data_IF_683199825692
#
_entry.id   IF_683199825692
#
_cell.length_a   1.000
_cell.length_b   1.000
_cell.length_c   1.000
_cell.angle_alpha   90.00
_cell.angle_beta   90.00
_cell.angle_gamma   90.00
#
_symmetry.space_group_name_H-M   'P 1'
#
loop_
_entity.id
_entity.type
_entity.pdbx_description
1 polymer ?
#
# COMPACT_ATOMS: atom_id res chain seq x y z
N UNK A 1 -1.01 69.39 -26.86
CA UNK A 1 -0.46 68.47 -26.06
C UNK A 1 -1.63 66.88 -25.83
N UNK A 2 -0.66 65.97 -25.94
CA UNK A 2 -1.25 64.73 -26.10
C UNK A 2 -0.96 64.59 -24.78
N UNK A 3 -2.16 64.30 -23.95
CA UNK A 3 -1.67 63.51 -22.79
C UNK A 3 -1.83 61.96 -22.82
N UNK A 4 -0.55 61.55 -22.28
CA UNK A 4 -0.47 60.46 -22.33
C UNK A 4 -1.63 59.92 -21.36
N UNK A 5 -2.18 58.27 -21.32
CA UNK A 5 -3.37 58.02 -20.98
C UNK A 5 -2.89 57.45 -19.55
N UNK A 6 -3.67 57.91 -18.51
CA UNK A 6 -3.29 57.58 -17.05
C UNK A 6 -2.82 56.10 -17.33
N UNK A 7 -2.38 55.20 -16.83
CA UNK A 7 -1.92 53.87 -16.63
C UNK A 7 -2.33 53.53 -15.37
N UNK A 8 -3.02 52.17 -15.66
CA UNK A 8 -3.74 51.94 -14.31
C UNK A 8 -3.23 51.62 -13.14
N UNK A 9 -3.34 51.42 -12.18
CA UNK A 9 -2.65 50.99 -10.80
C UNK A 9 -2.15 49.96 -10.68
N UNK A 10 -2.48 48.90 -11.89
CA UNK A 10 -2.07 47.22 -11.46
C UNK A 10 -1.38 47.50 -13.19
N UNK A 11 -0.89 48.42 -13.97
CA UNK A 11 -0.09 48.27 -14.92
C UNK A 11 1.50 49.02 -14.42
N UNK A 12 1.09 49.63 -13.31
CA UNK A 12 2.34 50.43 -12.60
C UNK A 12 3.23 49.77 -12.17
N UNK A 13 2.51 48.58 -11.22
CA UNK A 13 2.92 47.94 -10.18
C UNK A 13 3.79 46.54 -11.00
N UNK A 14 3.38 47.13 -12.27
CA UNK A 14 4.44 45.66 -13.35
C UNK A 14 5.80 46.11 -13.49
N UNK A 15 6.00 47.52 -13.26
CA UNK A 15 7.11 48.40 -13.96
C UNK A 15 7.97 48.30 -13.04
N UNK A 16 7.90 47.91 -11.95
CA UNK A 16 8.88 48.49 -10.45
C UNK A 16 9.86 47.00 -10.35
N UNK A 17 11.25 47.29 -10.28
CA UNK A 17 12.22 45.75 -9.11
C UNK A 17 11.41 45.98 -7.75
N UNK A 18 10.93 44.50 -7.21
CA UNK A 18 11.05 44.28 -5.84
C UNK A 18 11.68 43.27 -5.20
N UNK A 19 12.17 44.13 -4.45
CA UNK A 19 13.27 42.44 -3.45
C UNK A 19 12.54 41.95 -2.34
N UNK A 20 12.58 41.23 -2.55
CA UNK A 20 11.96 40.00 -1.30
C UNK A 20 12.59 39.27 -0.68
N UNK A 21 13.00 38.55 0.70
CA UNK A 21 13.30 37.02 0.93
C UNK A 21 12.92 36.40 0.58
N UNK A 22 13.90 35.41 -0.16
CA UNK A 22 13.58 34.15 -1.00
C UNK A 22 14.71 32.91 -0.50
N UNK A 23 14.42 32.12 0.29
CA UNK A 23 15.50 30.90 0.95
C UNK A 23 16.40 31.99 2.04
N UNK A 24 15.49 32.71 2.72
CA UNK A 24 16.47 34.04 3.59
C UNK A 24 17.46 34.75 3.18
N UNK A 25 17.21 34.70 1.57
CA UNK A 25 18.26 35.56 0.82
C UNK A 25 17.62 37.15 0.44
N UNK A 26 17.52 38.53 0.17
CA UNK A 26 17.38 38.94 -0.66
C UNK A 26 17.55 38.84 -2.14
N UNK A 27 16.85 39.01 -2.40
CA UNK A 27 16.35 38.66 -4.44
C UNK A 27 15.95 39.90 -4.78
N UNK A 28 16.27 40.63 -5.93
CA UNK A 28 15.34 41.68 -6.50
C UNK A 28 15.15 41.53 -7.66
N UNK A 29 13.67 40.96 -7.76
CA UNK A 29 12.52 40.58 -9.25
C UNK A 29 12.20 41.61 -10.23
N UNK A 30 12.11 41.80 -11.64
CA UNK A 30 11.76 42.78 -12.27
C UNK A 30 10.15 43.62 -12.05
N UNK A 31 9.52 42.73 -10.92
CA UNK A 31 8.36 43.51 -10.89
C UNK A 31 7.31 42.77 -9.79
N UNK A 32 6.66 43.47 -9.38
CA UNK A 32 5.85 42.68 -8.09
C UNK A 32 4.75 41.35 -8.49
N UNK A 33 4.68 41.05 -9.81
CA UNK A 33 3.92 39.51 -10.25
C UNK A 33 5.07 38.42 -9.92
N UNK A 34 6.89 38.73 -10.53
CA UNK A 34 7.67 37.51 -10.60
C UNK A 34 8.07 37.56 -9.13
N UNK A 35 7.82 38.75 -8.05
CA UNK A 35 7.95 38.70 -6.36
C UNK A 35 7.12 37.76 -5.68
N UNK A 36 6.15 37.39 -6.22
CA UNK A 36 4.69 36.76 -5.56
C UNK A 36 5.34 35.54 -5.94
N UNK A 37 5.37 35.35 -7.33
CA UNK A 37 5.65 34.07 -8.23
C UNK A 37 6.51 32.96 -7.34
N UNK A 38 7.82 33.82 -7.15
CA UNK A 38 8.83 32.93 -6.74
C UNK A 38 8.89 33.20 -5.04
N UNK A 39 7.96 34.09 -4.44
CA UNK A 39 7.06 34.21 -3.11
C UNK A 39 6.37 32.73 -3.01
N UNK A 40 5.16 32.50 -3.41
CA UNK A 40 4.57 30.97 -3.52
C UNK A 40 5.19 29.76 -4.22
N UNK A 41 6.52 29.97 -5.07
CA UNK A 41 7.29 28.34 -5.08
C UNK A 41 7.79 28.46 -3.73
N UNK A 42 8.19 29.72 -3.55
CA UNK A 42 9.28 29.02 -2.18
C UNK A 42 8.22 28.54 -1.25
N UNK A 43 6.93 29.13 -0.84
CA UNK A 43 6.22 28.77 -0.03
C UNK A 43 5.53 27.33 -0.09
N UNK A 44 5.61 26.87 -1.28
CA UNK A 44 5.30 25.36 -1.87
C UNK A 44 6.28 24.77 -1.74
N UNK A 45 7.99 25.05 -1.71
CA UNK A 45 8.99 24.11 -1.75
C UNK A 45 9.22 23.86 0.44
N UNK A 46 9.00 24.80 0.72
CA UNK A 46 8.54 24.87 2.44
C UNK A 46 7.52 23.88 2.83
N UNK A 47 6.47 23.43 2.19
CA UNK A 47 5.22 22.87 2.14
C UNK A 47 5.68 21.63 2.34
N UNK A 48 6.15 21.08 0.55
CA UNK A 48 7.07 19.67 0.37
C UNK A 48 8.19 19.31 1.31
N UNK A 49 9.14 20.72 1.90
CA UNK A 49 9.86 19.97 2.65
C UNK A 49 9.93 19.79 3.89
N UNK A 50 8.71 20.34 4.30
CA UNK A 50 8.42 19.98 6.01
C UNK A 50 6.89 18.73 5.78
N UNK A 51 6.69 18.54 4.85
CA UNK A 51 5.36 17.55 4.94
C UNK A 51 5.66 16.28 5.60
N UNK A 52 4.81 15.74 6.08
CA UNK A 52 5.12 14.77 7.26
C UNK A 52 3.86 13.16 6.72
N UNK A 53 3.82 12.24 6.81
CA UNK A 53 3.18 11.08 6.71
C UNK A 53 2.26 11.12 7.45
N UNK A 54 1.23 11.54 7.26
CA UNK A 54 -0.33 11.44 8.03
C UNK A 54 0.17 10.51 9.26
N UNK A 55 -0.86 10.46 10.42
CA UNK A 55 -0.90 9.48 11.42
C UNK A 55 -2.74 9.31 11.50
N UNK A 56 -3.06 8.23 11.49
CA UNK A 56 -4.50 7.56 11.88
C UNK A 56 -4.85 7.67 13.62
N UNK A 57 -5.11 8.39 14.20
CA UNK A 57 -5.73 8.25 15.70
C UNK A 57 -7.10 8.15 15.83
N UNK A 58 -7.59 8.25 14.82
CA UNK A 58 -9.29 8.16 15.19
C UNK A 58 -9.74 6.44 14.81
N UNK A 59 -10.26 6.03 15.98
CA UNK A 59 -10.43 4.71 15.88
C UNK A 59 -11.88 4.30 15.06
N UNK A 60 -12.60 5.21 14.91
CA UNK A 60 -13.65 5.23 13.89
C UNK A 60 -13.51 5.28 12.67
N UNK A 61 -12.32 5.76 12.11
CA UNK A 61 -12.54 6.00 11.03
C UNK A 61 -12.73 5.18 9.75
N UNK A 62 -14.06 5.64 8.72
CA UNK A 62 -14.60 5.20 8.01
C UNK A 62 -15.75 4.49 8.66
N UNK A 63 -16.19 4.59 9.92
CA UNK A 63 -17.85 4.07 9.99
C UNK A 63 -18.60 5.22 9.89
N UNK A 64 -19.80 5.02 9.58
CA UNK A 64 -21.11 6.00 9.09
C UNK A 64 -21.86 5.80 8.69
N UNK A 65 -22.91 5.79 8.21
CA UNK A 65 -24.09 6.02 7.24
C UNK A 65 -23.55 5.77 5.96
N UNK A 66 -24.23 5.32 4.61
CA UNK A 66 -23.69 5.72 3.14
C UNK A 66 -23.72 7.34 2.84
N UNK A 67 -24.98 7.80 2.89
CA UNK A 67 -24.64 9.70 2.84
C UNK A 67 -23.75 10.20 3.50
N UNK A 68 -23.54 9.82 4.53
CA UNK A 68 -22.24 10.52 5.33
C UNK A 68 -20.66 10.14 4.67
N UNK A 69 -20.63 9.06 4.47
CA UNK A 69 -19.64 8.31 3.85
C UNK A 69 -19.75 9.12 2.52
N UNK A 70 -20.34 8.98 1.39
CA UNK A 70 -20.44 9.65 0.29
C UNK A 70 -19.90 11.02 0.34
N UNK A 71 -20.36 11.73 1.42
CA UNK A 71 -20.01 13.51 1.33
C UNK A 71 -18.46 13.91 1.98
N UNK A 72 -17.73 12.71 2.75
CA UNK A 72 -16.65 12.38 3.14
C UNK A 72 -15.79 12.50 1.98
N UNK A 73 -15.88 11.59 1.20
CA UNK A 73 -15.47 11.52 0.12
C UNK A 73 -15.83 12.17 -1.35
N UNK A 74 -16.38 13.17 -1.30
CA UNK A 74 -17.11 14.41 -2.39
C UNK A 74 -16.46 15.20 -1.77
N UNK A 75 -16.09 15.67 -0.16
CA UNK A 75 -15.19 16.49 0.47
C UNK A 75 -13.70 16.27 0.48
N UNK A 76 -13.21 14.99 0.30
CA UNK A 76 -11.85 14.88 -0.19
C UNK A 76 -11.74 15.02 -1.52
N UNK A 77 -12.42 14.35 -2.55
CA UNK A 77 -12.13 14.87 -3.74
C UNK A 77 -11.87 16.40 -4.33
N UNK A 78 -13.04 17.42 -3.49
CA UNK A 78 -13.08 18.17 -4.35
C UNK A 78 -11.25 19.09 -3.55
N UNK A 79 -11.24 18.87 -2.37
CA UNK A 79 -10.16 19.19 -1.59
C UNK A 79 -8.76 19.09 -2.75
N UNK A 80 -8.79 17.96 -2.79
CA UNK A 80 -7.57 16.91 -3.95
C UNK A 80 -7.04 17.58 -5.21
N UNK A 81 -8.48 18.06 -5.84
CA UNK A 81 -8.51 19.21 -7.20
C UNK A 81 -8.14 19.83 -6.36
N UNK A 82 -8.23 20.95 -5.71
CA UNK A 82 -8.11 22.20 -5.60
C UNK A 82 -6.92 22.31 -4.85
N UNK A 83 -5.86 21.26 -4.54
CA UNK A 83 -4.49 21.14 -4.32
C UNK A 83 -3.58 20.95 -5.41
N UNK A 84 -3.98 19.83 -6.27
CA UNK A 84 -3.43 19.52 -7.67
C UNK A 84 -3.33 20.95 -8.07
N UNK A 85 -4.46 21.43 -8.59
CA UNK A 85 -4.41 22.72 -9.31
C UNK A 85 -4.01 24.00 -9.01
N UNK A 86 -3.41 24.18 -7.57
CA UNK A 86 -2.41 25.32 -7.23
C UNK A 86 -1.19 24.41 -6.70
N UNK A 87 -1.07 23.16 -7.23
CA UNK A 87 0.54 22.86 -6.81
C UNK A 87 0.78 22.59 -5.47
N UNK A 88 0.25 22.03 -4.41
CA UNK A 88 0.25 22.54 -3.48
C UNK A 88 0.35 20.85 -2.85
N UNK A 89 1.31 20.98 -1.43
CA UNK A 89 1.19 19.88 -0.64
C UNK A 89 -0.12 19.83 0.18
N UNK A 90 -0.66 19.03 0.83
CA UNK A 90 -2.07 19.60 2.04
C UNK A 90 -1.02 19.07 2.81
N UNK A 91 -1.99 20.62 4.12
CA UNK A 91 -1.56 20.59 5.26
C UNK A 91 -1.79 19.52 6.24
N UNK A 92 -1.75 19.68 7.58
CA UNK A 92 -1.98 18.78 8.52
C UNK A 92 -3.86 18.44 8.90
N UNK A 93 -4.29 19.64 8.60
CA UNK A 93 -5.11 19.92 9.07
C UNK A 93 -6.47 19.67 7.37
N UNK A 94 -5.52 19.49 6.26
CA UNK A 94 -6.42 19.29 4.48
C UNK A 94 -5.91 17.36 4.80
N UNK A 95 -4.99 16.95 5.54
CA UNK A 95 -4.77 16.25 5.71
C UNK A 95 -5.67 14.99 6.43
N UNK A 96 -6.57 15.53 7.34
CA UNK A 96 -7.59 15.14 8.35
C UNK A 96 -8.78 15.30 7.21
N UNK A 97 -8.95 16.06 6.41
CA UNK A 97 -10.59 16.12 5.57
C UNK A 97 -9.85 14.70 4.08
N UNK A 98 -8.91 14.52 3.91
CA UNK A 98 -8.61 14.02 3.00
C UNK A 98 -8.32 11.96 3.16
N UNK A 99 -8.09 11.99 4.80
CA UNK A 99 -8.00 11.00 5.36
C UNK A 99 -9.58 10.41 5.70
N UNK A 100 -10.30 10.79 5.33
CA UNK A 100 -11.77 10.29 5.50
C UNK A 100 -12.34 10.17 3.96
N UNK A 101 -11.65 10.02 3.20
CA UNK A 101 -12.07 8.87 1.89
C UNK A 101 -11.99 7.73 2.37
N UNK A 102 -13.25 6.86 2.08
CA UNK A 102 -13.08 5.60 2.17
C UNK A 102 -13.72 5.20 0.95
N UNK A 103 -13.66 5.54 -0.44
CA UNK A 103 -14.07 5.07 -1.40
C UNK A 103 -15.12 4.71 -2.02
N UNK A 104 -15.69 3.52 -2.37
CA UNK A 104 -17.32 3.68 -3.27
C UNK A 104 -17.62 1.87 -2.52
N UNK A 105 -16.97 1.42 -2.16
CA UNK A 105 -17.46 -0.04 -1.82
C UNK A 105 -18.67 0.35 -0.72
N UNK A 106 -19.79 -0.32 -1.16
CA UNK A 106 -21.20 -0.18 -0.51
C UNK A 106 -22.17 0.90 -0.69
N UNK A 107 -21.60 1.86 -2.06
CA UNK A 107 -22.12 2.92 -2.42
C UNK A 107 -22.67 2.80 -3.89
N UNK A 108 -22.66 1.17 -4.55
CA UNK A 108 -23.25 1.31 -5.92
C UNK A 108 -24.46 2.34 -6.27
N UNK A 109 -25.56 2.39 -5.48
CA UNK A 109 -26.83 3.17 -5.52
C UNK A 109 -26.12 4.68 -5.73
N UNK A 110 -24.87 5.21 -5.25
CA UNK A 110 -24.38 6.83 -5.69
C UNK A 110 -24.37 6.67 -7.34
N UNK A 111 -24.23 5.49 -7.68
CA UNK A 111 -23.49 5.36 -9.43
C UNK A 111 -24.46 5.02 -10.44
N UNK A 112 -26.12 4.87 -9.79
CA UNK A 112 -27.22 4.22 -10.49
C UNK A 112 -28.38 5.47 -10.63
N UNK A 113 -28.64 5.92 -12.19
CA UNK A 113 -29.67 6.59 -12.55
C UNK A 113 -30.55 6.50 -11.90
N UNK A 114 -31.38 5.47 -12.02
CA UNK A 114 -33.14 4.71 -11.17
C UNK A 114 -32.97 5.01 -9.79
N UNK A 115 -32.25 5.64 -9.22
CA UNK A 115 -32.49 5.63 -7.39
C UNK A 115 -32.52 6.89 -7.51
N UNK A 116 -33.97 7.68 -7.94
CA UNK A 116 -34.26 8.73 -6.81
C UNK A 116 -33.66 9.45 -5.47
N UNK A 117 -33.64 8.43 -4.11
CA UNK A 117 -32.77 8.52 -3.31
C UNK A 117 -31.58 9.22 -3.46
N UNK A 118 -30.93 8.93 -4.77
CA UNK A 118 -29.64 9.28 -4.92
C UNK A 118 -28.93 9.99 -5.97
N UNK A 119 -30.12 10.82 -6.70
CA UNK A 119 -30.48 11.57 -7.61
C UNK A 119 -29.34 12.72 -7.73
N UNK A 120 -29.78 13.40 -6.44
CA UNK A 120 -28.56 14.80 -6.21
C UNK A 120 -27.22 14.02 -6.19
N UNK A 121 -26.63 13.08 -5.43
CA UNK A 121 -25.18 12.74 -4.62
C UNK A 121 -24.68 12.14 -6.92
N UNK A 122 -25.96 11.45 -7.56
CA UNK A 122 -25.52 11.08 -8.66
C UNK A 122 -25.28 12.42 -9.81
N UNK A 123 -25.78 13.19 -9.71
CA UNK A 123 -25.36 14.30 -10.43
C UNK A 123 -24.20 15.01 -10.31
N UNK A 124 -23.97 14.79 -8.80
CA UNK A 124 -22.78 15.51 -8.16
C UNK A 124 -21.38 14.78 -8.53
N UNK A 125 -21.67 13.48 -8.61
CA UNK A 125 -20.53 12.56 -9.17
C UNK A 125 -20.28 13.15 -10.49
N UNK A 126 -20.88 13.50 -11.29
CA UNK A 126 -21.51 13.13 -13.18
C UNK A 126 -20.12 14.87 -12.98
N UNK A 127 -20.53 15.72 -12.44
CA UNK A 127 -19.59 17.19 -12.39
C UNK A 127 -18.56 16.93 -11.66
N UNK A 128 -18.11 16.22 -10.53
CA UNK A 128 -17.36 16.09 -9.72
C UNK A 128 -16.09 15.24 -10.38
N UNK A 129 -16.04 14.25 -11.24
CA UNK A 129 -15.16 13.54 -11.45
C UNK A 129 -15.07 13.37 -12.94
N UNK A 130 -14.27 12.97 -13.96
CA UNK A 130 -13.52 12.99 -14.93
C UNK A 130 -14.65 11.40 -15.72
N UNK A 131 -14.55 11.29 -16.79
CA UNK A 131 -15.14 9.97 -16.79
C UNK A 131 -14.50 8.69 -16.97
N UNK A 132 -13.44 8.86 -16.69
CA UNK A 132 -11.94 8.00 -16.34
C UNK A 132 -12.25 7.74 -14.95
N UNK A 133 -12.33 8.96 -14.02
CA UNK A 133 -12.53 8.77 -12.79
C UNK A 133 -13.40 8.06 -12.42
N UNK A 134 -14.64 8.52 -12.70
CA UNK A 134 -15.95 8.11 -12.55
C UNK A 134 -16.33 6.86 -12.96
N UNK A 135 -15.75 6.20 -14.22
CA UNK A 135 -15.98 4.81 -14.89
C UNK A 135 -14.70 4.02 -13.22
N UNK A 136 -13.59 4.42 -13.02
CA UNK A 136 -12.86 3.48 -12.15
C UNK A 136 -13.55 3.69 -10.28
N UNK A 137 -14.29 4.65 -10.20
CA UNK A 137 -15.21 4.60 -9.18
C UNK A 137 -16.12 3.47 -8.99
N UNK A 138 -16.81 4.04 -10.18
CA UNK A 138 -18.30 2.74 -10.23
C UNK A 138 -17.79 2.05 -9.99
N UNK A 139 -16.59 1.02 -11.03
CA UNK A 139 -16.02 -0.58 -11.17
C UNK A 139 -15.63 -1.03 -9.55
N UNK A 140 -15.19 0.12 -9.07
CA UNK A 140 -14.57 -0.33 -7.54
C UNK A 140 -15.86 -0.38 -6.56
N UNK A 141 -17.38 -0.51 -6.53
CA UNK A 141 -18.00 -0.19 -5.96
C UNK A 141 -18.64 -1.58 -5.25
N UNK A 142 -18.20 -2.96 -5.60
CA UNK A 142 -17.86 -4.13 -5.54
C UNK A 142 -16.93 -4.60 -5.00
N UNK A 143 -15.52 -3.88 -5.25
CA UNK A 143 -14.15 -4.64 -4.53
C UNK A 143 -13.49 -3.65 -4.08
N UNK A 144 -13.97 -2.69 -3.34
CA UNK A 144 -13.12 -1.99 -2.51
C UNK A 144 -13.39 -2.14 -0.83
N UNK A 145 -12.61 -2.94 -0.73
CA UNK A 145 -13.15 -3.00 0.72
C UNK A 145 -11.91 -2.12 1.69
N UNK A 146 -12.71 -1.23 2.50
CA UNK A 146 -11.63 -0.71 3.41
C UNK A 146 -11.51 -1.44 4.88
N UNK A 147 -10.31 -1.53 5.08
CA UNK A 147 -9.81 -2.06 6.08
C UNK A 147 -9.60 -2.00 7.51
N UNK A 148 -11.01 -2.06 8.51
CA UNK A 148 -10.56 -1.74 9.60
C UNK A 148 -9.35 -1.31 10.39
N UNK A 149 -9.51 -0.40 11.00
CA UNK A 149 -8.45 -0.30 11.91
C UNK A 149 -7.98 -1.49 13.25
N UNK A 150 -8.46 -2.02 13.52
CA UNK A 150 -8.69 -3.17 14.28
C UNK A 150 -7.83 -4.29 13.46
N UNK A 151 -8.09 -4.57 12.19
CA UNK A 151 -7.30 -5.97 11.56
C UNK A 151 -6.15 -5.26 11.12
N UNK A 152 -5.77 -3.71 11.07
CA UNK A 152 -4.75 -3.27 10.82
C UNK A 152 -4.18 -4.00 12.10
N UNK A 153 -3.96 -3.00 13.19
CA UNK A 153 -3.66 -2.72 14.60
C UNK A 153 -2.65 -5.22 15.10
N UNK A 154 -3.70 -5.70 14.61
CA UNK A 154 -3.64 -6.75 14.86
C UNK A 154 -2.40 -7.67 13.45
N UNK A 155 -2.63 -7.05 12.48
CA UNK A 155 -1.42 -7.28 11.63
C UNK A 155 0.05 -6.54 12.25
N UNK A 156 0.38 -5.50 12.07
CA UNK A 156 1.42 -4.98 12.73
C UNK A 156 1.92 -5.46 14.40
N UNK A 157 0.48 -5.69 15.31
CA UNK A 157 0.81 -6.94 16.42
C UNK A 157 1.84 -7.97 16.21
N UNK A 158 1.30 -8.76 14.97
CA UNK A 158 1.84 -9.92 14.50
C UNK A 158 3.43 -9.61 14.11
N UNK A 159 3.47 -8.76 13.27
CA UNK A 159 4.18 -8.43 12.48
C UNK A 159 6.32 -7.72 13.54
N UNK A 160 5.24 -6.99 14.55
CA UNK A 160 6.07 -6.70 15.85
C UNK A 160 6.04 -7.88 16.88
N UNK A 161 5.72 -8.91 16.80
CA UNK A 161 6.11 -9.98 17.63
C UNK A 161 7.13 -10.88 17.05
N UNK A 162 7.25 -11.26 15.76
CA UNK A 162 8.37 -11.46 14.78
C UNK A 162 9.80 -10.80 14.97
N UNK A 163 9.98 -9.70 15.47
CA UNK A 163 10.68 -8.17 15.78
C UNK A 163 11.49 -7.40 14.95
N UNK A 164 10.19 -7.18 13.82
CA UNK A 164 10.12 -6.48 12.60
C UNK A 164 10.52 -5.06 13.34
N UNK A 165 11.43 -4.05 12.91
CA UNK A 165 11.87 -3.21 13.41
C UNK A 165 11.24 -2.12 12.44
N UNK A 166 12.57 -2.05 11.35
CA UNK A 166 12.50 -1.06 9.88
C UNK A 166 12.91 -2.08 8.83
N UNK A 167 12.02 -1.40 7.58
CA UNK A 167 12.88 -2.01 6.26
C UNK A 167 12.33 -1.43 5.08
N UNK A 168 11.85 -1.94 4.35
CA UNK A 168 10.80 -1.42 3.09
C UNK A 168 9.77 -1.75 3.03
N UNK A 169 8.76 -1.66 2.87
CA UNK A 169 7.42 -2.75 3.09
C UNK A 169 6.57 -1.68 2.34
N UNK A 170 5.75 -2.60 1.64
CA UNK A 170 5.16 -2.56 0.59
C UNK A 170 3.87 -2.51 0.71
N UNK A 171 2.78 -1.75 0.28
CA UNK A 171 1.39 -2.17 0.17
C UNK A 171 0.99 -2.29 -1.29
N UNK A 172 0.90 -3.07 -1.99
CA UNK A 172 0.40 -4.05 -3.09
C UNK A 172 -1.36 -3.09 -3.58
N UNK A 173 -2.09 -2.32 -3.04
CA UNK A 173 -3.41 -2.53 -2.97
C UNK A 173 -4.01 -1.37 -1.91
N UNK A 174 -3.09 -0.25 -2.04
CA UNK A 174 -3.01 0.55 -0.91
C UNK A 174 -4.17 1.65 -0.69
N UNK A 175 -5.18 1.77 -1.42
CA UNK A 175 -6.18 2.73 -1.10
C UNK A 175 -5.86 3.65 -1.12
N UNK A 176 -6.51 4.85 -0.04
CA UNK A 176 -5.56 5.66 0.83
C UNK A 176 -4.59 5.73 1.72
N UNK A 177 -4.03 4.14 1.89
CA UNK A 177 -3.02 4.16 2.54
C UNK A 177 -3.10 3.99 4.57
N UNK A 178 -4.32 3.25 4.55
CA UNK A 178 -4.62 3.69 6.29
C UNK A 178 -3.34 2.84 6.66
N UNK A 179 -3.23 1.31 6.19
CA UNK A 179 -1.84 0.80 6.88
C UNK A 179 -0.69 1.76 7.36
N UNK A 180 -0.77 2.87 6.11
CA UNK A 180 0.76 3.60 6.20
C UNK A 180 0.62 4.84 7.63
N UNK A 181 -1.12 4.96 7.55
CA UNK A 181 -1.45 5.76 8.82
C UNK A 181 -1.30 4.99 10.01
N UNK A 182 -1.32 3.92 9.69
CA UNK A 182 -1.24 2.88 11.45
C UNK A 182 -0.19 2.50 11.39
N UNK A 183 1.15 2.83 10.80
CA UNK A 183 2.62 2.50 11.20
C UNK A 183 2.64 2.38 12.49
N UNK A 184 3.07 1.61 13.04
CA UNK A 184 3.58 1.42 14.76
C UNK A 184 5.00 2.59 14.91
N UNK A 185 4.74 3.79 15.90
CA UNK A 185 6.22 4.10 16.33
C UNK A 185 7.29 3.65 15.85
N UNK A 186 7.77 2.45 16.82
CA UNK A 186 8.95 1.88 16.72
C UNK A 186 9.44 1.55 14.83
N UNK A 187 8.48 1.65 13.93
CA UNK A 187 8.36 1.06 13.01
C UNK A 187 8.69 2.85 11.57
N UNK A 188 8.55 3.80 12.56
CA UNK A 188 8.80 4.92 11.51
C UNK A 188 9.33 5.49 10.60
N UNK A 189 10.78 4.79 10.63
CA UNK A 189 12.08 4.89 10.18
C UNK A 189 11.65 3.84 8.65
N UNK A 190 11.14 3.20 8.59
CA UNK A 190 10.80 2.53 7.70
C UNK A 190 10.77 3.26 5.87
N UNK A 191 11.05 2.88 4.90
CA UNK A 191 10.88 3.20 3.96
C UNK A 191 9.31 2.57 3.19
N UNK A 192 8.20 3.30 2.77
CA UNK A 192 6.48 2.95 2.50
C UNK A 192 7.20 3.31 1.02
N UNK A 193 6.68 2.06 0.03
CA UNK A 193 5.79 1.97 -0.90
C UNK A 193 4.97 1.60 -1.02
N UNK A 194 3.80 2.41 -1.88
CA UNK A 194 2.46 1.95 -2.31
C UNK A 194 1.77 1.62 -3.85
N UNK A 195 1.43 0.98 -3.75
CA UNK A 195 0.58 0.64 -5.52
C UNK A 195 -0.99 1.05 -5.09
N UNK A 196 -1.44 1.68 -6.07
CA UNK A 196 -2.87 1.55 -5.89
C UNK A 196 -3.48 2.17 -7.37
N UNK A 197 -4.45 1.39 -7.88
CA UNK A 197 -4.92 1.13 -9.18
C UNK A 197 -5.89 2.90 -9.62
N UNK A 198 -6.81 3.00 -8.35
CA UNK A 198 -7.80 4.25 -8.07
C UNK A 198 -7.28 5.11 -8.82
N UNK A 199 -6.92 5.91 -9.57
CA UNK A 199 -6.24 7.46 -9.60
C UNK A 199 -6.67 8.48 -8.35
N UNK A 200 -7.89 8.28 -8.12
CA UNK A 200 -8.49 9.31 -7.11
C UNK A 200 -7.55 8.74 -5.79
N UNK A 201 -8.07 7.77 -5.59
CA UNK A 201 -7.32 6.85 -4.07
C UNK A 201 -5.91 6.89 -4.06
N UNK A 202 -5.00 7.04 -5.36
CA UNK A 202 -3.70 6.54 -5.36
C UNK A 202 -2.82 8.32 -5.31
N UNK A 203 -3.85 9.32 -5.68
CA UNK A 203 -3.22 10.75 -5.42
C UNK A 203 -3.78 11.10 -3.94
N UNK A 204 -5.09 10.49 -3.54
CA UNK A 204 -5.11 11.25 -2.33
C UNK A 204 -3.74 10.51 -1.51
N UNK A 205 -3.87 9.47 -1.13
CA UNK A 205 -2.34 8.81 -1.02
C UNK A 205 -1.19 9.61 -1.15
N UNK A 206 -1.04 10.29 -2.10
CA UNK A 206 0.28 11.07 -2.61
C UNK A 206 0.11 12.44 -1.42
N UNK A 207 -0.71 12.96 -1.18
CA UNK A 207 -1.25 13.93 -0.19
C UNK A 207 -0.93 13.44 1.09
N UNK A 208 -1.55 12.70 1.77
CA UNK A 208 -1.37 11.74 2.95
C UNK A 208 0.13 11.38 3.14
N UNK A 209 0.56 10.86 2.34
CA UNK A 209 2.04 10.09 2.42
C UNK A 209 2.91 10.81 1.95
N UNK A 210 4.01 11.86 1.89
CA UNK A 210 4.40 12.56 0.75
C UNK A 210 5.77 11.80 1.01
N UNK A 211 6.00 11.12 1.71
CA UNK A 211 7.72 10.23 2.24
C UNK A 211 7.22 9.03 1.45
N UNK A 212 6.71 8.56 1.17
CA UNK A 212 6.49 7.43 0.58
C UNK A 212 6.56 7.25 -0.98
N UNK A 213 7.29 6.28 -1.35
CA UNK A 213 6.89 6.05 -2.75
C UNK A 213 6.08 5.16 -3.38
N UNK A 214 4.48 6.13 -3.91
CA UNK A 214 3.48 5.54 -4.40
C UNK A 214 3.33 5.61 -6.07
N UNK A 215 3.12 4.68 -6.19
CA UNK A 215 2.93 4.79 -7.55
C UNK A 215 1.25 3.91 -8.21
N UNK A 216 0.92 5.18 -8.50
CA UNK A 216 -0.34 5.01 -9.37
C UNK A 216 -0.88 4.16 -10.08
N UNK A 217 -1.12 3.05 -10.39
CA UNK A 217 -0.98 2.42 -11.59
C UNK A 217 -1.62 0.44 -11.20
N UNK A 218 -1.83 -0.31 -11.64
CA UNK A 218 -1.64 -1.28 -11.33
C UNK A 218 -0.65 -2.16 -10.85
N UNK A 219 -0.81 -3.42 -10.23
CA UNK A 219 0.51 -3.58 -9.31
C UNK A 219 1.21 -4.79 -10.28
N UNK A 220 0.76 -4.80 -11.37
CA UNK A 220 1.61 -5.37 -12.64
C UNK A 220 2.83 -4.45 -13.49
N UNK A 221 2.46 -3.30 -13.28
CA UNK A 221 3.29 -2.37 -13.60
C UNK A 221 4.82 -1.98 -12.84
N UNK A 222 4.96 -3.31 -11.69
CA UNK A 222 5.52 -2.94 -10.99
C UNK A 222 6.88 -4.28 -11.02
N UNK A 223 7.83 -4.06 -10.91
CA UNK A 223 9.10 -5.20 -10.96
C UNK A 223 10.17 -5.19 -9.96
N UNK A 224 10.11 -5.25 -8.98
CA UNK A 224 10.82 -4.68 -7.75
C UNK A 224 11.39 -6.13 -7.00
N UNK A 225 12.26 -7.11 -7.56
CA UNK A 225 12.47 -8.38 -6.72
C UNK A 225 13.37 -8.34 -5.93
N UNK A 226 13.21 -9.21 -5.17
CA UNK A 226 13.44 -9.06 -3.53
C UNK A 226 14.09 -8.05 -3.35
N UNK A 227 13.24 -7.32 -2.76
CA UNK A 227 13.37 -5.48 -2.18
C UNK A 227 12.86 -5.56 -1.49
N UNK A 228 11.93 -5.97 -0.71
CA UNK A 228 10.68 -5.30 0.01
C UNK A 228 10.95 -6.11 1.07
N UNK A 229 11.37 -6.15 2.69
CA UNK A 229 11.06 -6.72 3.98
C UNK A 229 9.58 -7.17 4.42
N UNK A 230 8.72 -6.43 3.94
CA UNK A 230 7.74 -6.81 4.31
C UNK A 230 6.75 -6.25 3.39
N UNK A 231 5.48 -7.00 2.86
CA UNK A 231 4.65 -6.59 2.36
C UNK A 231 2.99 -7.03 2.97
N UNK A 232 2.51 -5.89 3.24
CA UNK A 232 1.38 -6.02 4.12
C UNK A 232 0.02 -5.36 3.11
N UNK A 233 -1.49 -5.54 3.47
CA UNK A 233 -2.53 -5.06 2.97
C UNK A 233 -3.53 -5.82 2.67
N UNK A 234 -4.30 -5.09 2.35
CA UNK A 234 -6.22 -6.06 1.72
C UNK A 234 -5.78 -6.03 0.33
N UNK A 235 -5.75 -7.25 -0.16
CA UNK A 235 -5.40 -7.41 -1.73
C UNK A 235 -6.91 -7.99 -2.04
N UNK A 236 -7.18 -7.24 -3.48
CA UNK A 236 -8.30 -7.05 -4.07
C UNK A 236 -8.78 -8.88 -4.10
N UNK A 237 -9.98 -8.98 -4.42
CA UNK A 237 -10.98 -10.26 -4.42
C UNK A 237 -11.05 -10.63 -5.50
N UNK A 238 -11.36 -11.67 -5.98
CA UNK A 238 -12.02 -11.54 -7.13
C UNK A 238 -11.82 -12.86 -8.20
N UNK A 239 -12.64 -13.49 -8.80
CA UNK A 239 -12.22 -14.93 -9.94
C UNK A 239 -11.40 -14.11 -11.23
N UNK A 240 -11.67 -13.01 -11.36
CA UNK A 240 -11.07 -12.40 -12.77
C UNK A 240 -9.52 -12.79 -12.40
N UNK A 241 -8.60 -12.49 -13.58
CA UNK A 241 -7.01 -12.46 -13.85
C UNK A 241 -6.68 -11.26 -13.82
N UNK A 242 -5.33 -10.59 -13.49
CA UNK A 242 -4.59 -9.55 -13.84
C UNK A 242 -4.09 -10.05 -14.71
N UNK A 243 -3.19 -9.52 -16.10
CA UNK A 243 -2.93 -9.37 -17.10
C UNK A 243 -1.02 -9.34 -16.89
N UNK A 244 -0.09 -9.91 -16.31
CA UNK A 244 0.98 -10.00 -15.74
C UNK A 244 1.77 -10.75 -16.59
N UNK A 245 2.50 -10.62 -17.60
CA UNK A 245 3.22 -11.39 -18.40
C UNK A 245 4.32 -12.29 -17.76
N UNK A 246 4.48 -11.64 -16.91
CA UNK A 246 5.76 -12.84 -16.08
C UNK A 246 4.54 -14.18 -15.14
N UNK A 247 3.34 -14.20 -14.77
CA UNK A 247 2.54 -14.42 -14.10
C UNK A 247 1.06 -15.44 -14.95
N UNK A 248 1.31 -14.66 -15.97
CA UNK A 248 -0.10 -15.12 -17.47
C UNK A 248 -0.18 -16.60 -16.90
N UNK A 249 1.37 -17.53 -16.98
CA UNK A 249 1.28 -18.97 -17.34
C UNK A 249 0.91 -19.68 -15.59
N UNK A 250 0.45 -18.81 -14.52
CA UNK A 250 -0.08 -19.41 -13.53
C UNK A 250 -1.73 -19.37 -13.40
N UNK A 251 -2.37 -18.80 -14.10
CA UNK A 251 -3.85 -18.91 -14.39
C UNK A 251 -4.50 -18.44 -12.95
N UNK A 252 -3.63 -18.02 -11.75
CA UNK A 252 -4.28 -17.25 -10.40
C UNK A 252 -5.37 -16.35 -10.88
N UNK A 253 -6.47 -16.25 -10.01
CA UNK A 253 -7.27 -15.20 -9.87
C UNK A 253 -6.09 -14.39 -8.55
N UNK A 254 -6.70 -12.82 -9.13
CA UNK A 254 -6.29 -11.37 -8.62
C UNK A 254 -5.67 -11.93 -7.20
N UNK A 255 -6.49 -12.53 -6.43
CA UNK A 255 -5.73 -12.58 -4.69
C UNK A 255 -4.79 -13.28 -4.59
N UNK A 256 -4.86 -14.41 -5.37
CA UNK A 256 -3.50 -15.44 -5.30
C UNK A 256 -2.27 -14.54 -6.55
N UNK A 257 -2.59 -14.20 -7.30
CA UNK A 257 -1.72 -13.53 -8.10
C UNK A 257 -0.69 -12.32 -7.21
N UNK A 258 -1.54 -11.74 -6.52
CA UNK A 258 -0.78 -10.62 -5.52
C UNK A 258 0.40 -11.07 -4.44
N UNK A 259 -0.22 -12.40 -3.98
CA UNK A 259 0.50 -13.06 -3.18
C UNK A 259 1.81 -13.56 -4.22
N UNK A 260 1.55 -14.19 -5.07
CA UNK A 260 3.12 -15.09 -5.98
C UNK A 260 3.87 -13.64 -6.37
N UNK A 261 2.88 -12.28 -6.72
CA UNK A 261 4.25 -11.54 -7.11
C UNK A 261 4.55 -10.83 -6.13
N UNK A 262 4.16 -11.00 -4.86
CA UNK A 262 4.15 -10.17 -3.98
C UNK A 262 5.69 -10.58 -2.74
N UNK A 263 5.61 -12.46 -3.28
CA UNK A 263 6.77 -13.17 -2.62
C UNK A 263 7.96 -12.96 -3.39
N UNK A 264 7.69 -12.68 -5.05
CA UNK A 264 8.83 -12.43 -5.64
C UNK A 264 9.11 -11.28 -5.47
N UNK A 265 8.59 -10.40 -5.18
CA UNK A 265 9.18 -8.46 -4.95
C UNK A 265 9.68 -9.07 -3.31
N UNK A 266 9.50 -9.40 -2.34
CA UNK A 266 9.98 -9.67 -0.73
C UNK A 266 11.37 -10.39 -0.98
N UNK A 267 12.36 -9.94 -0.60
CA UNK A 267 13.36 -10.55 -0.35
C UNK A 267 13.44 -11.80 0.75
N UNK A 268 14.31 -13.01 0.50
CA UNK A 268 14.28 -14.11 1.54
C UNK A 268 14.69 -13.92 2.69
N UNK A 269 13.57 -14.20 3.50
CA UNK A 269 13.41 -14.15 4.88
C UNK A 269 12.93 -13.04 5.16
N UNK A 270 12.21 -12.00 4.35
CA UNK A 270 11.33 -11.05 4.75
C UNK A 270 9.65 -11.41 4.39
N UNK A 271 8.69 -10.96 4.83
CA UNK A 271 7.32 -11.67 5.61
C UNK A 271 6.01 -10.92 4.46
N UNK A 272 5.21 -11.55 4.21
CA UNK A 272 4.14 -11.15 3.43
C UNK A 272 3.32 -11.71 4.22
N UNK A 273 2.39 -10.96 4.44
CA UNK A 273 0.91 -10.32 5.37
C UNK A 273 -0.46 -9.88 4.70
N UNK A 274 -1.26 -10.80 4.41
CA UNK A 274 -2.26 -10.20 3.43
C UNK A 274 -3.64 -10.50 4.21
N UNK A 275 -4.50 -9.76 3.75
CA UNK A 275 -6.05 -10.23 4.11
C UNK A 275 -6.04 -10.50 2.84
N UNK A 276 -6.80 -11.72 2.61
CA UNK A 276 -7.21 -12.02 1.22
C UNK A 276 -8.83 -12.93 1.52
N UNK A 277 -9.63 -13.61 0.66
CA UNK A 277 -10.52 -14.20 0.39
C UNK A 277 -10.14 -15.67 1.29
N UNK A 278 -11.21 -16.08 1.44
CA UNK A 278 -10.99 -17.21 2.32
C UNK A 278 -10.29 -18.67 0.98
N UNK A 279 -10.98 -17.95 -0.27
CA UNK A 279 -10.60 -19.20 -1.05
C UNK A 279 -8.96 -19.28 -1.72
N UNK A 280 -8.08 -18.12 -1.05
CA UNK A 280 -7.17 -18.98 -0.90
C UNK A 280 -6.38 -19.70 0.10
N UNK A 281 -6.89 -20.17 1.00
CA UNK A 281 -6.81 -20.90 2.25
C UNK A 281 -7.78 -22.78 1.59
N UNK A 282 -9.12 -22.35 1.16
CA UNK A 282 -10.34 -23.05 1.04
C UNK A 282 -10.55 -23.83 -0.33
N UNK A 283 -9.72 -23.39 -1.72
CA UNK A 283 -10.28 -24.04 -2.80
C UNK A 283 -9.67 -25.06 -2.95
N UNK A 284 -10.73 -26.56 -3.82
CA UNK A 284 -10.59 -27.83 -3.69
C UNK A 284 -9.31 -27.86 -4.36
N UNK A 285 -9.25 -27.03 -4.99
CA UNK A 285 -7.27 -27.02 -6.16
C UNK A 285 -6.70 -26.71 -5.68
N UNK A 286 -5.31 -27.61 -4.82
CA UNK A 286 -4.21 -26.57 -4.04
C UNK A 286 -3.36 -26.26 -5.15
N UNK A 287 -3.35 -25.95 -6.49
CA UNK A 287 -1.79 -25.47 -7.37
C UNK A 287 -1.55 -24.37 -6.60
N UNK A 288 -2.07 -23.78 -6.12
CA UNK A 288 -2.27 -22.24 -5.41
C UNK A 288 -1.13 -22.60 -4.69
N UNK A 289 -1.97 -23.03 -3.03
CA UNK A 289 -1.65 -23.35 -1.88
C UNK A 289 -0.09 -23.95 -1.81
N UNK A 290 0.22 -25.27 -3.00
CA UNK A 290 1.36 -25.67 -3.37
C UNK A 290 2.77 -25.24 -4.02
N UNK A 291 2.03 -23.97 -4.78
CA UNK A 291 3.07 -22.72 -5.39
C UNK A 291 3.86 -21.94 -4.17
N UNK A 292 2.54 -21.52 -3.71
CA UNK A 292 3.44 -20.59 -2.57
C UNK A 292 3.92 -21.49 -1.44
N UNK A 293 3.64 -23.09 -0.97
CA UNK A 293 4.19 -23.43 0.53
C UNK A 293 6.07 -24.07 -0.36
N UNK A 294 5.85 -24.21 -1.49
CA UNK A 294 7.48 -24.17 -2.27
C UNK A 294 8.53 -22.86 -2.34
N UNK A 295 7.95 -21.82 -2.29
CA UNK A 295 8.68 -20.42 -2.18
C UNK A 295 8.21 -19.33 -0.45
N UNK A 296 7.55 -19.90 0.20
CA UNK A 296 7.38 -19.30 1.55
C UNK A 296 7.20 -20.37 2.84
N UNK A 297 6.92 -20.44 3.65
CA UNK A 297 6.88 -20.62 4.99
C UNK A 297 5.43 -20.52 5.84
N UNK A 298 4.33 -21.11 6.08
CA UNK A 298 3.11 -20.32 6.24
C UNK A 298 3.58 -20.38 7.83
N UNK A 299 3.35 -19.09 8.39
CA UNK A 299 3.63 -18.61 9.32
C UNK A 299 2.48 -19.00 10.54
N UNK A 300 1.53 -18.62 10.19
CA UNK A 300 0.16 -18.83 10.25
C UNK A 300 -1.22 -18.47 9.50
N UNK A 301 -2.12 -18.32 10.33
CA UNK A 301 -3.27 -17.55 9.08
C UNK A 301 -4.45 -17.38 10.25
N UNK A 302 -5.19 -16.34 10.34
CA UNK A 302 -6.32 -16.42 11.32
C UNK A 302 -7.82 -15.89 10.20
N UNK A 303 -8.79 -16.74 10.24
CA UNK A 303 -10.35 -16.33 9.55
C UNK A 303 -10.58 -15.53 10.62
N UNK A 304 -11.17 -14.45 9.98
CA UNK A 304 -12.11 -13.58 10.34
C UNK A 304 -13.75 -13.46 10.30
N UNK A 305 -14.52 -12.81 10.97
CA UNK A 305 -16.06 -13.53 11.06
C UNK A 305 -16.77 -12.35 10.12
N UNK A 306 -17.67 -12.79 9.59
CA UNK A 306 -18.05 -12.43 8.03
C UNK A 306 -18.28 -10.58 8.02
N UNK A 307 -18.46 -10.44 9.47
CA UNK A 307 -18.92 -9.15 9.67
C UNK A 307 -17.59 -7.79 9.75
N UNK A 308 -16.74 -8.76 9.81
CA UNK A 308 -15.48 -8.04 10.18
C UNK A 308 -15.02 -6.57 9.43
N UNK A 309 -15.62 -6.66 8.10
CA UNK A 309 -15.59 -5.58 7.20
C UNK A 309 -17.05 -4.30 6.83
N UNK A 310 -17.88 -5.42 7.41
CA UNK A 310 -19.09 -4.55 7.45
C UNK A 310 -19.54 -3.05 7.66
N UNK A 311 -18.84 -2.76 8.89
CA UNK A 311 -19.00 -1.38 9.02
C UNK A 311 -18.01 -0.65 8.20
N UNK A 312 -17.14 -0.59 7.34
CA UNK A 312 -16.34 0.20 7.23
C UNK A 312 -16.45 0.08 5.40
N UNK A 313 -16.89 -1.19 4.73
CA UNK A 313 -16.64 -1.59 3.64
C UNK A 313 -18.67 -2.36 3.26
N UNK A 314 -19.53 -1.94 3.94
CA UNK A 314 -20.52 -2.71 3.55
C UNK A 314 -20.95 -4.31 3.42
N UNK A 315 -19.34 -5.15 3.31
CA UNK A 315 -19.26 -6.16 3.12
C UNK A 315 -19.36 -7.08 4.10
N UNK A 316 -20.33 -8.77 3.24
CA UNK A 316 -20.59 -9.90 4.81
C UNK A 316 -19.60 -11.19 4.06
N UNK A 317 -18.52 -10.54 4.11
CA UNK A 317 -17.50 -12.08 3.57
C UNK A 317 -16.65 -12.64 4.37
N UNK A 318 -16.49 -13.59 4.60
CA UNK A 318 -15.44 -14.82 5.08
C UNK A 318 -13.69 -14.46 4.63
N UNK A 319 -13.13 -13.14 5.42
CA UNK A 319 -11.42 -13.39 4.91
C UNK A 319 -10.90 -13.95 5.47
N UNK A 320 -9.31 -14.37 5.38
CA UNK A 320 -8.43 -14.94 5.82
C UNK A 320 -6.69 -13.61 6.20
N UNK A 321 -6.16 -13.69 7.06
CA UNK A 321 -5.12 -13.21 7.08
C UNK A 321 -3.86 -14.19 7.23
N UNK A 322 -3.13 -13.94 6.20
CA UNK A 322 -2.05 -14.63 5.92
C UNK A 322 -0.79 -14.40 5.93
N UNK A 323 -0.20 -15.18 6.58
CA UNK A 323 1.65 -14.56 7.47
C UNK A 323 2.60 -15.96 6.67
N UNK A 324 2.95 -15.16 5.54
CA UNK A 324 4.22 -16.41 4.94
C UNK A 324 5.24 -15.32 5.27
N UNK A 325 6.85 -16.28 4.95
CA UNK A 325 7.82 -16.29 5.30
C UNK A 325 8.98 -16.56 4.01
N UNK A 326 9.10 -15.87 3.14
CA UNK A 326 9.88 -16.16 2.05
C UNK A 326 11.42 -17.14 2.17
N UNK A 327 11.21 -18.21 1.61
CA UNK A 327 12.11 -19.25 1.41
C UNK A 327 13.73 -18.37 0.61
N UNK A 328 15.10 -19.20 1.04
CA UNK A 328 15.80 -18.57 0.52
C UNK A 328 15.87 -19.07 -1.09
N UNK A 329 15.15 -20.44 -1.30
CA UNK A 329 15.21 -20.98 -2.54
C UNK A 329 14.04 -21.98 -2.35
N UNK A 330 13.09 -22.02 -3.31
CA UNK A 330 11.95 -23.02 -3.40
C UNK A 330 12.60 -24.76 -3.35
N UNK A 331 11.63 -24.70 -2.35
CA UNK A 331 11.46 -26.38 -2.32
C UNK A 331 10.55 -27.13 -2.58
N UNK A 332 10.98 -28.48 -3.12
CA UNK A 332 9.53 -29.46 -3.05
C UNK A 332 8.94 -30.40 -2.25
N UNK A 333 8.07 -29.42 -1.49
CA UNK A 333 7.27 -30.02 -0.31
C UNK A 333 5.92 -29.45 -0.65
N UNK A 334 5.21 -30.37 -0.04
CA UNK A 334 3.80 -30.30 -0.05
C UNK A 334 3.32 -30.83 1.37
N UNK A 335 3.55 -29.30 2.51
CA UNK A 335 2.87 -29.73 3.57
C UNK A 335 1.60 -29.82 3.74
N UNK A 336 0.90 -29.96 4.89
CA UNK A 336 -0.77 -30.05 5.17
C UNK A 336 -1.27 -28.81 5.07
N UNK A 337 -1.33 -27.78 5.58
CA UNK A 337 -1.97 -26.90 4.90
C UNK A 337 -2.13 -26.09 3.52
N UNK A 338 -1.33 -26.84 2.63
CA UNK A 338 -1.89 -27.08 1.44
C UNK A 338 -3.13 -27.94 1.18
N UNK A 339 -3.53 -28.61 2.05
CA UNK A 339 -4.70 -29.22 1.51
C UNK A 339 -6.21 -28.82 2.45
N UNK A 340 -7.32 -29.20 2.12
CA UNK A 340 -8.43 -29.33 2.23
C UNK A 340 -8.72 -30.46 2.92
N UNK A 341 -9.77 -30.57 3.96
CA UNK A 341 -10.09 -31.61 4.79
C UNK A 341 -11.70 -31.14 5.06
N UNK A 342 -12.40 -32.10 6.13
CA UNK A 342 -13.83 -31.39 6.59
C UNK A 342 -13.40 -31.65 8.38
N UNK A 343 -14.23 -30.67 8.25
CA UNK A 343 -14.46 -30.69 10.17
C UNK A 343 -15.64 -31.48 10.73
N UNK A 344 -15.74 -31.56 11.65
CA UNK A 344 -17.04 -32.61 12.62
C UNK A 344 -17.93 -32.48 11.91
N UNK A 345 -18.28 -31.27 11.54
CA UNK A 345 -19.81 -30.64 11.36
C UNK A 345 -19.97 -30.88 9.70
N UNK A 346 -18.82 -31.03 8.89
CA UNK A 346 -19.04 -31.29 7.90
C UNK A 346 -18.65 -30.30 6.47
N UNK A 347 -17.86 -29.66 6.93
CA UNK A 347 -17.25 -28.17 6.21
C UNK A 347 -16.15 -29.10 5.40
N UNK A 348 -15.83 -28.39 4.46
CA UNK A 348 -14.77 -28.53 3.71
C UNK A 348 -13.67 -27.26 3.74
N UNK A 349 -13.11 -27.31 4.57
CA UNK A 349 -12.11 -26.23 4.78
C UNK A 349 -10.42 -26.91 4.85
N UNK A 350 -9.32 -25.37 4.66
CA UNK A 350 -8.42 -25.53 4.54
C UNK A 350 -7.49 -26.76 5.97
N UNK A 351 -6.94 -27.50 6.12
CA UNK A 351 -6.43 -28.41 6.97
C UNK A 351 -6.32 -27.33 8.11
N UNK A 352 -5.54 -26.57 7.64
CA UNK A 352 -4.92 -25.28 8.94
C UNK A 352 -5.74 -25.74 9.67
N UNK A 353 -6.96 -24.91 9.74
CA UNK A 353 -7.88 -24.56 10.18
C UNK A 353 -8.71 -25.33 11.07
N UNK A 354 -8.72 -26.49 10.25
CA UNK A 354 -9.09 -28.24 11.35
C UNK A 354 -7.99 -28.24 12.08
N UNK A 355 -6.92 -28.48 12.09
CA UNK A 355 -5.68 -28.41 13.69
C UNK A 355 -5.63 -27.22 14.27
N UNK A 356 -6.15 -26.14 13.83
CA UNK A 356 -5.75 -24.93 14.40
C UNK A 356 -7.12 -23.87 14.51
N UNK A 357 -8.04 -24.63 15.28
CA UNK A 357 -9.58 -24.14 15.30
C UNK A 357 -9.35 -22.91 16.41
N UNK A 358 -8.52 -22.30 17.06
CA UNK A 358 -8.48 -21.60 17.87
C UNK A 358 -8.05 -19.84 16.52
N UNK A 359 -7.75 -20.24 15.65
CA UNK A 359 -7.68 -19.30 14.71
C UNK A 359 -8.96 -19.10 13.84
N UNK A 360 -9.77 -19.76 13.83
CA UNK A 360 -11.34 -19.22 13.24
C UNK A 360 -11.76 -18.35 14.50
N UNK A 361 -11.89 -17.15 13.96
CA UNK A 361 -12.29 -16.12 15.20
C UNK A 361 -14.33 -15.68 14.68
N UNK A 362 -14.79 -17.15 15.14
CA UNK A 362 -16.28 -17.29 14.77
C UNK A 362 -16.93 -18.59 15.14
N UNK A 363 -17.94 -18.34 14.65
CA UNK A 363 -19.02 -19.77 14.95
C UNK A 363 -18.99 -20.23 13.31
N UNK A 364 -18.81 -21.69 13.10
CA UNK A 364 -18.86 -22.15 11.38
C UNK A 364 -19.82 -22.54 11.35
N UNK A 365 -20.82 -21.73 10.74
CA UNK A 365 -22.20 -22.20 10.27
C UNK A 365 -22.46 -22.17 8.44
N UNK A 366 -23.33 -22.96 8.21
CA UNK A 366 -24.13 -23.34 7.27
C UNK A 366 -24.64 -21.88 6.54
N UNK A 367 -24.51 -21.50 4.97
CA UNK A 367 -25.20 -20.20 4.46
C UNK A 367 -26.07 -20.78 3.57
N UNK A 368 -27.48 -20.52 3.14
CA UNK A 368 -27.75 -20.78 1.94
C UNK A 368 -27.66 -20.03 1.33
N UNK A 369 -27.71 -19.94 0.17
CA UNK A 369 -26.93 -19.29 -0.66
C UNK A 369 -27.54 -19.56 -2.29
N UNK A 370 -27.77 -18.77 -3.34
CA UNK A 370 -28.56 -18.79 -4.47
C UNK A 370 -27.94 -19.73 -5.54
N UNK A 371 -26.77 -20.51 -4.91
CA UNK A 371 -26.09 -21.42 -5.43
C UNK A 371 -25.77 -22.76 -4.91
N UNK A 372 -26.66 -22.72 -3.68
CA UNK A 372 -26.81 -24.20 -2.62
C UNK A 372 -26.19 -23.66 -1.48
N UNK A 373 -25.88 -24.66 -0.65
CA UNK A 373 -25.37 -24.14 0.73
C UNK A 373 -24.11 -23.81 1.03
N UNK A 374 -23.20 -22.76 1.54
CA UNK A 374 -21.84 -22.61 1.15
C UNK A 374 -21.37 -22.24 2.87
N UNK A 375 -20.58 -22.09 2.98
CA UNK A 375 -19.76 -21.98 4.25
C UNK A 375 -19.98 -20.64 4.54
N UNK A 376 -20.33 -20.25 5.88
CA UNK A 376 -19.94 -19.07 6.44
C UNK A 376 -18.66 -19.04 8.20
N UNK A 377 -18.77 -17.84 8.72
CA UNK A 377 -18.03 -17.68 9.63
C UNK A 377 -18.91 -16.57 10.70
N UNK A 378 -19.94 -16.86 11.65
CA UNK A 378 -20.76 -15.47 12.08
C UNK A 378 -19.67 -15.56 13.28
N UNK A 379 -20.04 -14.15 14.01
CA UNK A 379 -19.16 -13.47 15.03
C UNK A 379 -20.09 -14.12 16.46
N UNK A 380 -18.92 -13.98 17.36
CA UNK A 380 -19.56 -14.64 18.28
C UNK A 380 -20.09 -13.27 19.46
N UNK A 381 -21.46 -13.55 19.70
CA UNK A 381 -22.25 -12.33 21.07
C UNK A 381 -21.42 -12.20 22.27
N UNK A 382 -21.11 -10.62 22.34
CA UNK A 382 -19.83 -10.17 23.21
C UNK A 382 -18.83 -10.40 23.39
N UNK A 383 -18.37 -11.13 22.28
CA UNK A 383 -16.82 -11.12 22.44
C UNK A 383 -16.41 -9.92 21.19
N UNK A 384 -15.64 -9.12 21.67
CA UNK A 384 -15.04 -7.96 20.32
C UNK A 384 -13.80 -8.30 19.65
N UNK A 385 -13.79 -8.22 18.35
CA UNK A 385 -13.18 -8.80 17.30
C UNK A 385 -11.22 -8.14 17.78
N UNK A 386 -11.47 -7.23 18.44
CA UNK A 386 -9.77 -6.67 18.53
C UNK A 386 -9.48 -7.69 19.84
N UNK A 387 -10.35 -7.70 20.57
CA UNK A 387 -9.42 -8.93 21.78
C UNK A 387 -9.30 -10.27 21.42
N UNK A 388 -10.39 -10.86 20.30
CA UNK A 388 -9.93 -12.13 19.37
C UNK A 388 -8.64 -12.05 19.21
N UNK A 389 -8.37 -10.85 18.02
CA UNK A 389 -7.38 -10.83 17.15
C UNK A 389 -6.51 -10.85 18.12
N UNK A 390 -6.14 -10.07 19.07
CA UNK A 390 -4.95 -10.21 20.12
C UNK A 390 -4.46 -11.11 20.47
N UNK A 391 -5.44 -12.24 20.75
CA UNK A 391 -5.37 -13.63 21.15
C UNK A 391 -4.63 -14.52 20.15
N UNK A 392 -5.04 -14.56 18.83
CA UNK A 392 -4.99 -15.16 17.53
C UNK A 392 -3.46 -14.76 17.47
N UNK A 393 -2.94 -13.41 17.16
CA UNK A 393 -1.84 -13.29 16.94
C UNK A 393 -0.76 -14.28 17.60
N UNK A 394 -0.86 -14.40 18.74
CA UNK A 394 -0.08 -15.27 19.90
C UNK A 394 0.31 -16.67 19.25
N UNK A 395 -0.50 -17.24 18.41
CA UNK A 395 -0.11 -18.35 17.66
C UNK A 395 0.52 -18.35 16.13
N UNK A 396 0.73 -17.10 15.82
CA UNK A 396 1.26 -16.58 14.36
C UNK A 396 2.65 -16.56 14.85
N UNK A 397 3.68 -18.04 14.31
CA UNK A 397 4.92 -18.02 14.83
C UNK A 397 5.88 -17.59 13.52
N UNK A 398 6.80 -16.92 14.09
CA UNK A 398 7.64 -16.61 12.77
C UNK A 398 8.87 -15.54 13.47
N UNK A 399 10.20 -15.58 13.10
CA UNK A 399 11.48 -14.78 13.57
C UNK A 399 11.50 -13.85 12.71
N UNK A 400 11.58 -12.45 12.18
CA UNK A 400 11.99 -12.08 11.47
C UNK A 400 13.12 -11.73 11.22
N UNK A 401 13.87 -12.48 10.21
CA UNK A 401 15.24 -12.16 9.17
C UNK A 401 15.75 -11.05 8.76
N UNK A 402 16.52 -10.45 9.61
CA UNK A 402 17.20 -8.88 9.35
C UNK A 402 18.05 -9.38 7.71
N UNK A 403 18.03 -8.46 7.05
CA UNK A 403 18.95 -9.22 5.58
C UNK A 403 20.76 -9.06 6.24
N UNK A 404 21.04 -10.13 6.00
CA UNK A 404 22.45 -10.46 6.13
C UNK A 404 23.37 -9.51 5.80
N UNK A 405 23.85 -8.71 6.74
CA UNK A 405 24.90 -7.73 6.06
C UNK A 405 26.32 -8.57 5.87
N UNK A 406 26.99 -8.98 4.38
CA UNK A 406 28.48 -9.47 4.74
C UNK A 406 29.38 -8.77 6.00
N UNK A 407 29.56 -10.22 6.98
CA UNK A 407 30.48 -10.20 7.97
C UNK A 407 32.06 -9.33 7.57
N UNK A 408 31.60 -8.39 8.22
CA UNK A 408 33.08 -7.19 8.43
C UNK A 408 33.93 -8.08 9.15
N UNK A 409 35.07 -8.23 9.08
CA UNK A 409 36.23 -8.98 10.25
C UNK A 409 36.15 -7.67 11.61
N UNK A 410 36.63 -8.80 12.42
CA UNK A 410 36.53 -8.04 13.51
C UNK A 410 37.17 -6.77 13.81
N UNK A 411 36.52 -5.65 13.80
CA UNK A 411 36.76 -4.26 14.23
C UNK A 411 35.95 -3.73 14.19
N UNK A 412 35.25 -2.70 14.80
CA UNK A 412 34.03 -1.95 14.93
C UNK A 412 33.46 -1.35 13.81
N UNK A 413 31.94 -2.03 12.99
CA UNK A 413 31.84 -2.50 12.13
C UNK A 413 30.79 -1.18 12.39
N UNK A 414 30.84 -0.19 11.56
CA UNK A 414 29.98 1.21 11.12
C UNK A 414 29.10 0.79 10.01
N UNK A 415 28.25 0.00 10.27
CA UNK A 415 27.12 -0.37 9.04
C UNK A 415 27.12 0.61 8.27
N UNK A 416 27.76 0.85 7.22
CA UNK A 416 28.08 1.72 6.18
C UNK A 416 27.20 1.58 4.66
N UNK A 417 26.10 0.38 5.18
CA UNK A 417 25.17 -0.02 4.00
C UNK A 417 24.19 1.41 3.95
N UNK A 418 23.54 1.39 2.79
CA UNK A 418 22.73 2.50 2.26
C UNK A 418 21.13 1.59 1.41
N UNK A 419 20.28 1.93 1.76
CA UNK A 419 19.02 1.36 0.95
C UNK A 419 19.16 0.95 -0.05
N UNK A 420 18.81 -0.30 -0.49
CA UNK A 420 18.87 -0.55 -2.05
C UNK A 420 18.20 0.67 -3.25
N UNK A 421 18.64 1.22 -3.78
CA UNK A 421 17.87 1.53 -5.22
C UNK A 421 17.21 0.69 -6.00
N UNK A 422 15.38 0.49 -5.97
CA UNK A 422 14.76 -0.11 -6.68
C UNK A 422 14.62 -0.65 -7.87
N UNK A 423 15.43 0.56 -8.82
CA UNK A 423 15.96 0.23 -10.26
C UNK A 423 16.96 -0.62 -10.55
N UNK A 424 18.02 -1.00 -9.36
CA UNK A 424 19.22 -1.65 -9.79
C UNK A 424 18.84 -3.47 -9.38
N UNK A 425 19.32 -3.51 -9.97
CA UNK A 425 18.83 -5.51 -10.26
C UNK A 425 19.63 -5.96 -9.30
N UNK A 426 18.97 -7.03 -8.20
CA UNK A 426 19.44 -7.81 -7.46
C UNK A 426 20.93 -8.69 -7.75
N UNK A 427 21.51 -8.56 -6.73
CA UNK A 427 23.12 -9.08 -7.06
C UNK A 427 23.58 -8.20 -8.31
N UNK A 428 24.12 -7.04 -8.38
CA UNK A 428 24.60 -6.28 -9.57
C UNK A 428 25.10 -4.94 -8.71
N UNK A 429 26.25 -4.74 -9.66
CA UNK A 429 26.35 -3.23 -9.22
C UNK A 429 25.86 -2.12 -9.76
N UNK A 430 25.94 -1.23 -8.73
CA UNK A 430 25.68 0.59 -9.03
C UNK A 430 26.70 1.55 -8.77
N UNK A 431 26.64 2.69 -9.13
CA UNK A 431 27.31 4.23 -9.02
C UNK A 431 26.12 4.67 -8.15
N UNK A 432 26.80 5.02 -6.70
CA UNK A 432 26.32 6.22 -6.18
C UNK A 432 26.81 6.63 -5.93
N UNK A 433 26.72 8.00 -5.65
CA UNK A 433 27.64 9.42 -5.43
C UNK A 433 28.92 9.31 -5.93
N UNK A 434 28.99 8.48 -7.21
CA UNK A 434 30.55 7.79 -7.97
C UNK A 434 31.24 6.97 -7.23
N UNK A 435 30.69 6.24 -6.12
CA UNK A 435 31.49 4.95 -5.37
C UNK A 435 30.56 3.81 -5.97
N UNK A 436 31.19 2.72 -5.81
CA UNK A 436 30.70 1.37 -6.22
C UNK A 436 30.29 0.69 -5.05
N UNK A 437 29.06 0.40 -5.32
CA UNK A 437 28.03 -0.63 -4.21
C UNK A 437 27.57 -1.89 -5.01
N UNK A 438 26.90 -2.49 -4.63
CA UNK A 438 26.33 -4.00 -4.26
C UNK A 438 25.62 -4.20 -3.91
N UNK A 439 24.47 -4.12 -4.80
CA UNK A 439 22.90 -4.50 -4.18
C UNK A 439 22.65 -5.68 -3.66
N UNK A 440 22.48 -6.43 -2.99
CA UNK A 440 22.14 -7.71 -2.17
C UNK A 440 20.67 -7.06 -1.11
N UNK A 441 19.69 -7.92 -1.94
CA UNK A 441 18.44 -7.91 -1.33
C UNK A 441 17.91 -6.64 -1.41
N UNK A 442 17.45 -5.66 0.27
CA UNK A 442 17.08 -4.21 0.21
C UNK A 442 17.99 -3.81 0.66
N UNK A 443 19.34 -3.95 0.81
CA UNK A 443 20.50 -2.81 0.61
C UNK A 443 21.53 -3.02 -0.01
N UNK A 444 22.01 -1.95 -0.22
CA UNK A 444 23.52 -1.60 -1.17
C UNK A 444 24.70 -2.05 -0.17
N UNK A 445 25.58 -2.56 -0.74
CA UNK A 445 26.60 -2.55 0.65
C UNK A 445 28.41 -1.79 -0.32
N UNK A 446 29.19 -1.60 0.45
CA UNK A 446 30.08 -1.00 -0.45
C UNK A 446 31.00 -2.46 -0.55
N UNK A 447 31.72 -2.89 -1.38
CA UNK A 447 32.34 -4.28 -2.13
C UNK A 447 33.80 -3.74 -1.84
N UNK A 448 34.51 -4.60 -0.88
CA UNK A 448 35.87 -4.47 -0.81
C UNK A 448 36.38 -4.63 -2.22
N UNK A 449 37.04 -3.55 -2.70
CA UNK A 449 37.87 -3.57 -4.09
C UNK A 449 38.72 -2.57 -4.11
N UNK A 450 40.17 -3.19 -4.81
CA UNK A 450 41.54 -2.38 -4.79
C UNK A 450 40.89 -1.36 -6.14
N UNK A 451 41.84 -0.30 -6.13
CA UNK A 451 41.39 0.69 -6.98
C UNK A 451 41.35 0.20 -8.61
N UNK A 452 42.62 -0.79 -8.97
CA UNK A 452 42.23 -1.19 -10.82
C UNK A 452 40.70 -2.33 -10.26
N UNK A 453 40.04 -2.82 -9.60
CA UNK A 453 38.86 -3.22 -9.54
C UNK A 453 38.12 -2.59 -9.60
N UNK A 454 37.79 -1.44 -8.83
CA UNK A 454 36.88 -0.17 -8.59
C UNK A 454 36.72 0.29 -9.73
N UNK A 455 37.99 0.68 -10.53
CA UNK A 455 37.83 1.55 -12.16
C UNK A 455 37.31 0.24 -13.11
N UNK A 456 37.31 -0.95 -13.33
CA UNK A 456 37.03 -1.63 -14.37
C UNK A 456 35.27 -1.93 -13.77
N UNK A 457 34.90 -2.20 -12.52
CA UNK A 457 33.53 -1.87 -12.07
C UNK A 457 32.93 -0.67 -12.50
N UNK A 458 33.33 0.58 -12.43
CA UNK A 458 32.86 1.54 -12.83
C UNK A 458 32.69 1.50 -14.43
N UNK A 459 33.72 1.33 -15.07
CA UNK A 459 33.39 1.65 -16.54
C UNK A 459 32.56 0.34 -16.76
N UNK A 460 32.55 -0.78 -16.31
CA UNK A 460 31.18 -1.98 -16.68
C UNK A 460 29.58 -1.36 -16.69
N UNK A 461 29.65 -0.59 -15.18
CA UNK A 461 28.48 -0.32 -15.05
C UNK A 461 28.22 0.96 -16.13
N UNK A 462 29.01 1.91 -16.42
CA UNK A 462 28.83 2.37 -17.08
C UNK A 462 28.55 2.24 -18.92
N UNK A 463 29.30 1.07 -19.04
CA UNK A 463 28.81 0.48 -20.26
C UNK A 463 26.99 0.39 -20.33
N UNK A 464 26.86 -0.84 -19.56
CA UNK A 464 25.65 -1.62 -18.99
C UNK A 464 24.95 -0.12 -19.11
N UNK A 465 24.88 1.21 -18.28
CA UNK A 465 23.82 2.31 -18.63
C UNK A 465 23.55 2.29 -19.68
N UNK A 466 24.43 2.51 -20.48
CA UNK A 466 24.65 3.27 -22.13
C UNK A 466 23.77 2.08 -23.19
N UNK A 467 24.11 1.12 -22.72
CA UNK A 467 23.24 -0.05 -23.59
C UNK A 467 21.75 0.02 -23.61
N UNK A 468 21.01 -0.10 -22.00
CA UNK A 468 20.17 0.02 -21.33
C UNK A 468 19.06 1.54 -21.88
N UNK A 469 20.26 3.13 -22.04
CA UNK A 469 18.90 4.10 -22.46
C UNK A 469 19.00 3.93 -24.47
#
# INVERSE_FOLDING_TARGET
PVTEPEKNFEEVLDEHPVSIQVNGQWQTFPNAKAAEEASYEEYKANLRRNAKNFRITDEHLGEGGPKAKFQANVNAIRLLKELEAAGQQASPEQQEVLSRYVGWGGLSDAFDPEKPAWALEYAQLKELLTPEEYAAARSSTLNAHYTSPTVIQAIYEAVDRMGFETGNILEPSMGVGNFFGMLPEKMRNSRLYGVELDPVSGRIAKQLYPKADITVGGFETTDRRDFFDLAIGNVPFGQYQVNDKAYNKLNFSIHNYFFAKALDQVRPGGVVAFVTSRYTMDAKDSTVRRYLAQRAELLGAIRLPNDAFKKNAGAEVVSDIIFLQKRDRPLDIVPEWTQTGQTEDGFAINRYFIDHPEMVLGRQEPLSTAHGMDYTVNPIEGLKLSDQLHDAVKYIHGTYQEAELPELGEGEAIDTSIPADPNVKNYSYAIVDGQVYYRENSRMVRPDLNATAEARVKGLVGLRDCVQE
#
